data_IF_557674593234
#
_entry.id   IF_557674593234
#
_cell.length_a   1.000
_cell.length_b   1.000
_cell.length_c   1.000
_cell.angle_alpha   90.00
_cell.angle_beta   90.00
_cell.angle_gamma   90.00
#
_symmetry.space_group_name_H-M   'P 1'
#
loop_
_entity.id
_entity.type
_entity.pdbx_description
1 polymer ?
#
# COMPACT_ATOMS: atom_id res chain seq x y z
N UNK A 1 -31.94 13.93 62.03
CA UNK A 1 -31.07 14.62 60.89
C UNK A 1 -30.35 13.86 60.49
N UNK A 2 -30.31 14.32 59.07
CA UNK A 2 -30.26 13.47 57.69
C UNK A 2 -28.45 13.37 57.30
N UNK A 3 -28.39 12.26 56.99
CA UNK A 3 -26.74 12.60 56.14
C UNK A 3 -26.96 11.07 55.16
N UNK A 4 -27.65 10.78 53.80
CA UNK A 4 -27.61 9.65 53.11
C UNK A 4 -26.44 10.54 52.73
N UNK A 5 -25.44 9.12 52.54
CA UNK A 5 -24.18 8.70 51.59
C UNK A 5 -23.98 8.20 50.09
N UNK A 6 -24.36 9.17 49.03
CA UNK A 6 -24.34 8.90 47.60
C UNK A 6 -22.91 8.31 47.31
N UNK A 7 -23.21 6.63 47.07
CA UNK A 7 -22.09 6.58 46.86
C UNK A 7 -22.08 6.13 44.88
N UNK A 8 -20.97 7.11 44.47
CA UNK A 8 -20.74 7.53 43.06
C UNK A 8 -20.13 6.51 42.47
N UNK A 9 -21.05 5.13 41.83
CA UNK A 9 -20.15 4.29 40.81
C UNK A 9 -20.53 4.97 39.33
N UNK A 10 -18.66 5.11 39.13
CA UNK A 10 -18.54 5.27 38.00
C UNK A 10 -18.49 4.55 36.95
N UNK A 11 -19.41 4.02 36.46
CA UNK A 11 -19.37 3.39 34.52
C UNK A 11 -18.35 3.69 33.91
N UNK A 12 -17.01 3.30 34.14
CA UNK A 12 -16.00 3.47 32.84
C UNK A 12 -16.92 2.19 32.09
N UNK A 13 -17.77 3.35 30.53
CA UNK A 13 -18.35 2.50 29.97
C UNK A 13 -17.03 2.77 28.75
N UNK A 14 -16.43 1.09 28.68
CA UNK A 14 -15.10 1.33 27.01
C UNK A 14 -16.04 1.44 25.89
N UNK A 15 -16.29 3.24 25.19
CA UNK A 15 -16.76 2.91 23.85
C UNK A 15 -15.82 2.05 22.62
N UNK A 16 -16.26 1.01 22.05
CA UNK A 16 -15.98 0.74 20.59
C UNK A 16 -15.56 1.74 20.18
N UNK A 17 -14.54 1.38 19.44
CA UNK A 17 -13.98 2.90 18.56
C UNK A 17 -14.44 2.92 17.66
N UNK A 18 -14.93 4.12 17.36
CA UNK A 18 -15.84 4.44 16.33
C UNK A 18 -14.94 4.35 14.47
N UNK A 19 -15.91 3.33 14.08
CA UNK A 19 -15.41 3.41 13.22
C UNK A 19 -15.96 4.96 11.99
N UNK A 20 -15.07 5.54 11.84
CA UNK A 20 -14.89 6.63 11.58
C UNK A 20 -15.73 6.44 9.39
N UNK A 21 -16.78 6.81 9.59
CA UNK A 21 -17.54 7.11 8.50
C UNK A 21 -16.93 8.00 7.94
N UNK A 22 -16.34 8.22 6.73
CA UNK A 22 -15.82 9.10 5.74
C UNK A 22 -16.29 9.83 4.85
N UNK A 23 -16.31 11.26 5.23
CA UNK A 23 -17.11 12.58 4.48
C UNK A 23 -17.26 12.26 3.22
N UNK A 24 -18.46 12.64 3.17
CA UNK A 24 -18.32 12.53 1.19
C UNK A 24 -17.23 13.71 1.01
N UNK A 25 -16.02 13.69 -0.01
CA UNK A 25 -14.97 13.93 -0.07
C UNK A 25 -14.12 13.81 0.76
N UNK A 26 -13.55 13.39 1.73
CA UNK A 26 -12.50 12.83 2.35
C UNK A 26 -11.45 12.28 1.28
N UNK A 27 -10.38 12.97 1.86
CA UNK A 27 -8.59 12.68 1.24
C UNK A 27 -8.26 11.46 1.98
N UNK A 28 -8.34 10.07 1.13
CA UNK A 28 -7.92 9.00 1.92
C UNK A 28 -6.22 8.80 2.05
N UNK A 29 -5.82 8.38 2.44
CA UNK A 29 -4.32 8.06 3.28
C UNK A 29 -4.07 6.40 2.79
N UNK A 30 -3.16 6.13 2.31
CA UNK A 30 -2.83 4.86 1.69
C UNK A 30 -2.66 4.32 3.00
N UNK A 31 -2.91 2.92 3.22
CA UNK A 31 -2.81 1.83 4.44
C UNK A 31 -1.12 0.88 4.03
N UNK A 32 -0.71 0.57 2.99
CA UNK A 32 0.70 0.87 2.48
C UNK A 32 1.02 1.15 1.47
N UNK A 33 2.52 1.59 1.53
CA UNK A 33 3.34 1.44 0.61
C UNK A 33 4.07 0.45 0.03
N UNK A 34 3.84 0.43 -1.31
CA UNK A 34 4.97 -1.11 -1.43
C UNK A 34 5.78 -0.62 -3.42
N UNK A 35 7.09 -1.32 -3.09
CA UNK A 35 7.80 -0.49 -4.14
C UNK A 35 8.16 -2.24 -4.64
N UNK A 36 8.75 -1.64 -6.00
CA UNK A 36 9.07 -3.39 -6.96
C UNK A 36 10.34 -3.25 -6.88
N UNK A 37 11.24 -4.20 -6.70
CA UNK A 37 12.31 -4.96 -6.72
C UNK A 37 12.76 -5.04 -7.77
N UNK A 38 12.20 -6.14 -8.10
CA UNK A 38 12.57 -6.59 -9.64
C UNK A 38 10.83 -7.02 -10.58
N UNK A 39 11.33 -6.79 -11.63
CA UNK A 39 10.02 -7.27 -12.48
C UNK A 39 10.88 -8.36 -13.80
N UNK A 40 9.93 -9.18 -14.31
CA UNK A 40 10.26 -10.10 -15.35
C UNK A 40 9.03 -10.09 -16.58
N UNK A 41 9.33 -9.05 -17.41
CA UNK A 41 8.06 -8.94 -18.24
C UNK A 41 8.20 -9.73 -19.48
N UNK A 42 7.03 -10.39 -20.40
CA UNK A 42 7.14 -10.65 -21.36
C UNK A 42 6.09 -9.98 -22.58
N UNK A 43 6.40 -9.19 -23.61
CA UNK A 43 6.17 -8.68 -24.02
C UNK A 43 5.52 -9.74 -25.78
N UNK A 44 3.72 -10.00 -25.82
CA UNK A 44 3.29 -10.15 -26.91
C UNK A 44 2.55 -9.40 -28.14
N UNK A 45 3.88 -8.86 -28.60
CA UNK A 45 3.86 -7.44 -29.62
C UNK A 45 2.99 -7.90 -31.28
N UNK A 46 3.31 -9.36 -31.35
CA UNK A 46 2.52 -9.88 -32.55
C UNK A 46 1.32 -10.57 -32.48
N UNK A 47 -0.04 -10.18 -33.55
CA UNK A 47 -1.17 -10.74 -33.26
C UNK A 47 -2.43 -10.20 -32.94
N UNK A 48 -2.99 -10.59 -32.93
CA UNK A 48 -4.72 -9.54 -33.05
C UNK A 48 -4.79 -9.22 -31.24
N UNK A 49 -4.11 -9.71 -30.35
CA UNK A 49 -4.00 -8.84 -29.14
C UNK A 49 -2.61 -8.83 -28.72
N UNK A 50 -2.15 -7.35 -28.58
CA UNK A 50 -1.11 -7.03 -28.20
C UNK A 50 -1.12 -7.32 -26.57
N UNK A 51 0.07 -8.16 -25.34
CA UNK A 51 -0.08 -8.13 -24.29
C UNK A 51 1.13 -8.41 -23.65
N UNK A 52 1.07 -7.99 -22.45
CA UNK A 52 2.18 -8.30 -22.01
C UNK A 52 1.47 -9.17 -20.44
N UNK A 53 2.81 -9.40 -19.97
CA UNK A 53 2.44 -10.84 -18.76
C UNK A 53 3.63 -10.72 -17.83
N UNK A 54 3.73 -10.38 -16.51
CA UNK A 54 4.97 -10.10 -15.79
C UNK A 54 4.67 -10.73 -14.38
N UNK A 55 5.87 -11.04 -13.82
CA UNK A 55 6.04 -11.69 -12.42
C UNK A 55 7.08 -10.55 -11.77
N UNK A 56 6.39 -9.82 -10.87
CA UNK A 56 7.02 -9.10 -9.80
C UNK A 56 7.24 -9.10 -8.85
N UNK A 57 8.91 -9.03 -7.97
CA UNK A 57 8.82 -8.85 -6.34
C UNK A 57 8.72 -7.59 -5.61
N UNK A 58 7.99 -7.55 -4.75
CA UNK A 58 7.88 -5.90 -4.18
C UNK A 58 8.23 -6.48 -2.86
N UNK A 59 8.80 -5.46 -1.97
CA UNK A 59 8.81 -4.84 -0.24
C UNK A 59 8.41 -3.72 -0.38
N UNK A 60 7.38 -3.05 1.15
CA UNK A 60 7.29 -2.33 0.98
C UNK A 60 6.90 -2.13 2.74
N UNK A 61 6.08 -1.10 3.08
CA UNK A 61 5.78 -0.70 4.41
C UNK A 61 4.07 -0.97 4.65
N UNK A 62 3.40 -1.38 5.71
CA UNK A 62 2.29 -1.46 6.28
C UNK A 62 2.26 -0.32 7.40
N UNK A 63 1.01 0.35 7.32
CA UNK A 63 0.79 1.36 8.07
C UNK A 63 0.23 0.89 9.85
N UNK A 64 0.37 0.77 11.05
CA UNK A 64 -0.01 0.33 11.77
C UNK A 64 -1.86 0.77 11.58
N UNK A 65 -2.50 -0.49 12.31
CA UNK A 65 -4.46 -0.12 12.88
C UNK A 65 -4.70 -0.95 11.40
N UNK A 66 -3.92 -1.23 10.43
CA UNK A 66 -4.55 -1.61 9.16
C UNK A 66 -5.04 -2.88 9.03
N UNK A 67 -5.70 -3.71 8.35
CA UNK A 67 -6.26 -5.30 8.74
C UNK A 67 -5.23 -5.89 8.64
N UNK A 68 -3.81 -5.64 7.29
CA UNK A 68 -2.46 -6.40 7.65
C UNK A 68 -1.71 -6.19 8.43
N UNK A 69 -1.92 -4.99 9.17
CA UNK A 69 -0.40 -4.67 10.23
C UNK A 69 -1.79 -4.40 11.91
N UNK A 70 -2.09 -5.40 12.50
CA UNK A 70 -2.15 -4.73 13.92
C UNK A 70 -1.27 -4.39 14.52
N UNK A 71 -1.55 -2.49 15.16
CA UNK A 71 -0.94 -1.80 15.98
C UNK A 71 0.26 -2.65 16.89
N UNK A 72 -0.38 -3.69 17.62
CA UNK A 72 0.92 -4.41 18.42
C UNK A 72 1.62 -5.40 17.48
N UNK A 73 1.37 -5.65 16.25
CA UNK A 73 3.02 -5.42 15.31
C UNK A 73 3.92 -4.93 14.94
N UNK A 74 3.40 -3.49 15.04
CA UNK A 74 4.26 -2.91 14.30
C UNK A 74 5.27 -2.42 15.01
N UNK A 75 6.41 -2.68 14.33
CA UNK A 75 8.13 -1.74 15.06
C UNK A 75 8.86 -0.94 14.61
N UNK A 76 9.59 -0.23 15.12
CA UNK A 76 10.38 0.77 14.36
C UNK A 76 11.37 0.68 12.92
N UNK A 77 11.21 1.25 12.07
CA UNK A 77 11.74 1.11 10.45
C UNK A 77 12.88 1.68 10.59
N UNK A 78 13.70 1.39 10.90
CA UNK A 78 14.91 2.68 10.65
C UNK A 78 15.40 3.29 9.19
N UNK A 79 14.83 2.30 8.19
CA UNK A 79 15.55 2.63 6.62
C UNK A 79 14.47 4.01 6.18
N UNK A 80 13.15 4.48 7.01
CA UNK A 80 12.48 5.92 6.94
C UNK A 80 12.58 6.77 7.66
N UNK A 81 12.84 7.67 7.22
CA UNK A 81 13.22 9.24 7.42
C UNK A 81 11.83 9.26 8.69
N UNK A 82 12.58 10.14 10.08
CA UNK A 82 11.46 9.84 11.19
C UNK A 82 10.31 10.90 11.26
N UNK A 83 9.34 10.42 12.35
CA UNK A 83 8.29 10.82 12.10
C UNK A 83 8.20 12.59 12.06
N UNK A 84 7.29 13.87 12.23
CA UNK A 84 7.16 15.04 12.86
C UNK A 84 7.90 15.13 13.83
N UNK A 85 8.02 14.05 14.81
CA UNK A 85 7.95 14.93 16.28
C UNK A 85 9.77 14.34 16.35
N UNK A 86 10.08 13.32 15.44
CA UNK A 86 11.68 13.30 15.07
C UNK A 86 12.00 11.81 16.19
N UNK A 87 10.32 10.81 15.83
CA UNK A 87 11.03 9.45 16.47
C UNK A 87 10.64 9.16 15.29
N UNK A 88 11.56 7.22 15.43
CA UNK A 88 11.34 6.14 14.49
C UNK A 88 10.22 5.74 14.10
N UNK A 89 10.01 5.75 12.70
CA UNK A 89 8.23 5.18 12.58
C UNK A 89 7.90 3.74 12.90
N UNK A 90 7.26 3.55 13.00
CA UNK A 90 6.73 1.93 13.26
C UNK A 90 5.72 1.77 12.18
N UNK A 91 5.74 0.75 11.99
CA UNK A 91 5.11 0.31 10.70
C UNK A 91 5.48 -1.38 10.44
N UNK A 92 4.16 -2.17 9.90
CA UNK A 92 4.98 -3.78 9.48
C UNK A 92 5.78 -3.35 7.95
N UNK A 93 6.63 -4.62 7.79
CA UNK A 93 7.01 -5.05 6.17
C UNK A 93 5.74 -5.68 5.62
N UNK A 94 6.06 -5.75 4.55
CA UNK A 94 5.56 -6.71 3.61
C UNK A 94 6.18 -6.76 2.59
N UNK A 95 6.03 -8.40 1.92
CA UNK A 95 6.94 -8.95 0.98
C UNK A 95 5.63 -9.17 -0.43
N UNK A 96 5.77 -9.23 -1.45
CA UNK A 96 5.13 -9.45 -2.59
C UNK A 96 5.56 -9.95 -3.21
N UNK A 97 5.03 -11.15 -4.21
CA UNK A 97 5.25 -11.49 -5.61
C UNK A 97 3.44 -11.48 -5.91
N UNK A 98 3.75 -11.27 -7.53
CA UNK A 98 2.98 -10.08 -8.13
C UNK A 98 3.26 -10.96 -9.38
N UNK A 99 1.88 -11.33 -10.32
CA UNK A 99 1.76 -11.63 -11.93
C UNK A 99 0.40 -10.89 -12.43
N UNK A 100 0.93 -10.24 -13.31
CA UNK A 100 -0.24 -9.70 -14.20
C UNK A 100 -0.26 -10.45 -15.63
N UNK A 101 -1.34 -9.86 -15.91
CA UNK A 101 -1.51 -9.91 -17.73
C UNK A 101 -2.37 -8.92 -18.34
N UNK A 102 -1.16 -7.81 -18.77
CA UNK A 102 -2.07 -6.74 -19.37
C UNK A 102 -2.60 -6.69 -20.96
N UNK A 103 -3.36 -6.08 -21.57
CA UNK A 103 -3.80 -5.81 -22.84
C UNK A 103 -3.01 -4.44 -23.49
N UNK A 104 -1.74 -4.34 -24.16
CA UNK A 104 -1.50 -3.39 -24.64
C UNK A 104 -2.32 -2.00 -25.33
N UNK A 105 -3.37 -2.56 -25.70
CA UNK A 105 -4.56 -1.50 -26.54
C UNK A 105 -4.82 -1.18 -25.45
N UNK A 106 -5.99 -1.83 -24.24
CA UNK A 106 -6.71 -1.24 -23.27
C UNK A 106 -6.21 -0.90 -21.80
N UNK A 107 -4.40 -0.95 -21.62
CA UNK A 107 -4.63 -1.31 -20.48
C UNK A 107 -4.97 -1.80 -19.46
N UNK A 108 -5.80 -2.70 -19.19
CA UNK A 108 -6.84 -3.25 -18.64
C UNK A 108 -6.33 -5.27 -18.16
N UNK A 109 -6.18 -5.89 -17.56
CA UNK A 109 -5.76 -7.03 -17.20
C UNK A 109 -6.07 -7.18 -15.73
N UNK A 110 -6.30 -8.49 -15.36
CA UNK A 110 -6.42 -9.59 -14.03
C UNK A 110 -4.65 -9.44 -13.46
N UNK A 111 -4.39 -8.97 -12.18
CA UNK A 111 -3.43 -9.05 -10.98
C UNK A 111 -3.69 -10.21 -10.02
N UNK A 112 -2.55 -10.89 -9.51
CA UNK A 112 -2.53 -11.69 -8.67
C UNK A 112 -1.51 -12.14 -7.95
N UNK A 113 -1.12 -12.55 -6.96
CA UNK A 113 -0.23 -12.73 -5.99
C UNK A 113 -0.49 -13.36 -4.70
N UNK A 114 1.17 -13.75 -3.97
CA UNK A 114 0.97 -13.91 -2.52
C UNK A 114 1.61 -12.74 -1.82
N UNK A 115 0.96 -12.46 -0.78
CA UNK A 115 1.70 -11.49 0.30
C UNK A 115 2.11 -11.94 1.91
N UNK A 116 3.43 -11.75 2.17
CA UNK A 116 3.31 -12.02 3.50
C UNK A 116 3.84 -10.69 4.06
N UNK A 117 3.35 -10.53 5.03
CA UNK A 117 3.34 -9.04 6.40
C UNK A 117 4.25 -9.62 7.47
N UNK A 118 5.45 -9.24 7.69
CA UNK A 118 6.62 -9.03 8.56
C UNK A 118 6.74 -8.44 9.48
N UNK A 119 7.00 -8.34 10.88
CA UNK A 119 7.28 -7.57 11.46
C UNK A 119 8.61 -7.53 11.95
N UNK A 120 9.71 -7.14 12.58
CA UNK A 120 10.92 -7.13 13.02
C UNK A 120 11.55 -8.19 13.80
N UNK A 121 12.61 -9.09 14.24
CA UNK A 121 12.59 -9.77 14.96
C UNK A 121 12.32 -10.20 16.60
N UNK A 122 11.38 -10.72 16.79
CA UNK A 122 10.99 -11.03 18.09
C UNK A 122 12.04 -11.14 19.33
N UNK A 123 13.08 -12.29 18.61
CA UNK A 123 13.82 -12.93 19.57
C UNK A 123 15.28 -11.43 20.20
N UNK A 124 15.69 -11.07 18.96
CA UNK A 124 16.76 -10.17 19.07
C UNK A 124 16.20 -8.65 18.26
N UNK A 125 15.01 -8.16 18.98
CA UNK A 125 14.74 -6.93 18.28
C UNK A 125 15.55 -5.76 17.85
N UNK A 126 17.47 -6.18 18.69
CA UNK A 126 18.45 -5.27 18.19
C UNK A 126 19.52 -5.77 17.12
N UNK A 127 18.50 -6.74 16.58
CA UNK A 127 19.99 -7.04 15.41
C UNK A 127 19.23 -6.31 14.12
N UNK A 128 20.73 -6.09 13.44
CA UNK A 128 20.71 -5.38 12.05
C UNK A 128 20.45 -6.42 11.13
N UNK A 129 18.83 -7.09 10.46
CA UNK A 129 18.25 -7.37 9.55
C UNK A 129 17.13 -7.26 9.42
N UNK A 130 17.10 -7.97 8.35
CA UNK A 130 15.40 -7.53 7.48
C UNK A 130 14.49 -8.30 8.42
N UNK A 131 13.20 -7.60 8.63
CA UNK A 131 12.11 -8.27 9.08
C UNK A 131 11.45 -9.52 9.19
N UNK A 132 11.50 -10.36 9.15
CA UNK A 132 11.08 -11.76 9.03
C UNK A 132 10.45 -12.49 10.26
N UNK A 133 9.84 -12.09 11.30
CA UNK A 133 8.57 -12.70 12.14
C UNK A 133 6.97 -12.08 11.17
N UNK A 134 6.62 -13.16 10.82
CA UNK A 134 5.44 -13.04 10.39
C UNK A 134 4.02 -12.87 10.80
N UNK A 135 3.60 -11.72 10.42
CA UNK A 135 2.10 -11.19 10.92
C UNK A 135 0.90 -11.65 10.41
N UNK A 136 0.86 -11.95 8.95
CA UNK A 136 0.14 -12.00 8.28
C UNK A 136 0.31 -12.86 7.03
N UNK A 137 -0.08 -13.63 5.87
CA UNK A 137 0.37 -14.26 4.88
C UNK A 137 -1.05 -14.47 4.24
N UNK A 138 -1.04 -14.62 3.16
CA UNK A 138 -2.02 -14.82 1.81
C UNK A 138 -1.65 -14.56 0.33
N UNK A 139 -3.29 -14.37 -0.05
CA UNK A 139 -3.04 -14.05 -1.84
C UNK A 139 -3.32 -13.22 -2.07
N UNK A 140 -3.69 -12.58 -3.05
CA UNK A 140 -4.37 -11.25 -3.75
C UNK A 140 -4.62 -11.60 -5.24
N UNK A 141 -5.83 -10.94 -5.07
CA UNK A 141 -6.40 -10.52 -6.65
C UNK A 141 -6.80 -9.64 -6.85
N UNK A 142 -6.84 -9.20 -8.24
CA UNK A 142 -7.40 -7.71 -8.45
C UNK A 142 -7.62 -7.48 -10.16
N UNK A 143 -8.06 -6.44 -10.64
CA UNK A 143 -8.45 -5.66 -11.98
C UNK A 143 -7.25 -4.69 -12.08
N UNK A 144 -6.50 -4.67 -12.88
CA UNK A 144 -5.78 -2.94 -13.70
C UNK A 144 -6.39 -2.35 -14.25
N UNK A 145 -6.30 -1.79 -14.04
CA UNK A 145 -6.89 -0.42 -15.26
C UNK A 145 -5.58 0.80 -15.35
N UNK A 146 -4.36 0.26 -16.80
CA UNK A 146 -3.23 1.36 -16.77
C UNK A 146 -3.57 2.18 -17.98
N UNK A 147 -4.99 2.16 -18.33
CA UNK A 147 -5.32 2.87 -19.67
C UNK A 147 -5.15 4.66 -19.52
N UNK A 148 -4.59 5.50 -18.14
CA UNK A 148 -4.05 6.94 -17.66
C UNK A 148 -2.77 6.05 -18.75
N UNK A 149 -1.81 5.37 -18.47
CA UNK A 149 -0.40 5.28 -19.44
C UNK A 149 -0.67 5.29 -20.49
N UNK A 150 -1.90 4.78 -21.25
CA UNK A 150 -2.05 4.73 -23.19
C UNK A 150 -2.76 5.93 -23.15
N UNK A 151 -2.66 6.85 -22.41
CA UNK A 151 -3.49 8.73 -22.68
C UNK A 151 -1.88 9.46 -24.00
N UNK A 152 -2.51 10.39 -24.53
CA UNK A 152 -1.60 11.47 -25.03
C UNK A 152 -1.51 12.66 -24.40
N UNK A 153 -1.37 13.65 -23.74
CA UNK A 153 0.31 12.67 -23.44
C UNK A 153 0.06 11.42 -22.20
N UNK A 154 0.99 10.50 -22.27
CA UNK A 154 0.55 9.28 -21.33
C UNK A 154 0.91 9.69 -19.45
N UNK A 155 -0.28 9.48 -18.73
CA UNK A 155 0.24 9.46 -17.90
C UNK A 155 0.55 7.99 -16.57
N UNK A 156 1.36 8.38 -16.03
CA UNK A 156 2.74 7.46 -15.65
C UNK A 156 2.23 6.88 -14.20
N UNK A 157 0.47 6.44 -14.23
CA UNK A 157 0.23 6.03 -13.21
C UNK A 157 -0.98 4.88 -13.79
N UNK A 158 -1.50 3.98 -12.71
CA UNK A 158 -2.99 3.34 -13.63
C UNK A 158 -3.57 2.53 -11.66
N UNK A 159 -4.87 2.09 -11.74
CA UNK A 159 -5.43 1.71 -10.60
C UNK A 159 -5.72 0.49 -10.56
N UNK A 160 -6.03 -0.53 -9.53
CA UNK A 160 -6.37 -1.72 -9.01
C UNK A 160 -7.27 -2.00 -8.11
N UNK A 161 -8.45 -1.99 -8.55
CA UNK A 161 -9.31 -2.95 -7.91
C UNK A 161 -9.47 -4.10 -7.19
N UNK A 162 -9.21 -4.85 -6.04
CA UNK A 162 -8.63 -5.87 -5.73
C UNK A 162 -9.13 -5.99 -4.21
N UNK A 163 -8.84 -7.59 -3.80
CA UNK A 163 -8.78 -8.14 -2.46
C UNK A 163 -7.47 -8.90 -1.73
N UNK A 164 -7.45 -8.84 -0.74
CA UNK A 164 -6.71 -9.60 -0.25
C UNK A 164 -7.21 -10.62 0.47
N UNK A 165 -6.96 -12.04 0.66
CA UNK A 165 -7.71 -12.72 1.45
C UNK A 165 -6.47 -13.64 2.14
N UNK A 166 -6.47 -13.93 3.43
CA UNK A 166 -4.77 -14.18 4.55
C UNK A 166 -5.60 -15.70 4.69
N UNK A 167 -4.00 -16.75 4.67
CA UNK A 167 -4.31 -17.73 5.55
C UNK A 167 -5.48 -18.79 6.27
N UNK A 168 -5.65 -17.52 6.99
CA UNK A 168 -6.84 -17.98 7.94
C UNK A 168 -8.19 -17.50 7.31
N UNK A 169 -9.08 -17.15 6.03
CA UNK A 169 -9.84 -16.93 5.58
C UNK A 169 -10.12 -15.21 5.71
N UNK A 170 -9.37 -14.11 6.27
CA UNK A 170 -9.85 -12.97 6.49
C UNK A 170 -9.72 -12.60 5.04
N UNK A 171 -11.13 -11.92 4.42
CA UNK A 171 -10.84 -11.11 3.27
C UNK A 171 -10.71 -9.63 3.22
N UNK A 172 -10.03 -8.53 2.83
CA UNK A 172 -10.19 -7.22 2.80
C UNK A 172 -9.94 -6.68 1.68
N UNK A 173 -11.11 -5.95 1.56
CA UNK A 173 -11.67 -5.16 -0.42
C UNK A 173 -10.08 -4.23 -0.02
N UNK A 174 -9.69 -3.73 -1.38
CA UNK A 174 -8.97 -3.33 -1.58
C UNK A 174 -9.10 -1.69 -3.04
N UNK A 175 -8.02 -0.54 -2.40
CA UNK A 175 -8.31 0.34 -4.02
C UNK A 175 -6.31 0.60 -3.66
N UNK A 176 -5.77 0.21 -5.02
CA UNK A 176 -4.88 0.48 -5.33
C UNK A 176 -4.34 1.52 -6.36
N UNK A 177 -3.40 2.60 -6.31
CA UNK A 177 -3.11 3.09 -7.07
C UNK A 177 -1.24 2.85 -7.39
N UNK A 178 -0.77 2.28 -8.77
CA UNK A 178 0.30 2.06 -9.05
C UNK A 178 1.11 3.44 -10.13
N UNK A 179 2.28 3.51 -9.27
CA UNK A 179 2.93 4.89 -9.79
C UNK A 179 3.82 4.58 -10.42
N UNK A 180 4.79 4.95 -12.00
CA UNK A 180 5.64 4.66 -12.37
C UNK A 180 6.06 5.83 -12.24
N UNK A 181 7.80 5.70 -12.11
CA UNK A 181 8.50 7.00 -11.95
C UNK A 181 8.78 7.29 -13.32
N UNK A 182 9.20 8.65 -13.34
CA UNK A 182 9.83 8.85 -15.04
C UNK A 182 11.12 10.09 -14.10
N UNK A 183 11.73 10.87 -14.81
CA UNK A 183 12.82 11.92 -14.87
C UNK A 183 12.04 13.48 -15.46
N UNK A 184 12.15 13.92 -14.07
CA UNK A 184 11.90 15.77 -14.23
C UNK A 184 13.35 16.11 -13.95
N UNK A 185 13.92 17.02 -14.90
CA UNK A 185 15.37 17.82 -15.29
C UNK A 185 16.48 16.77 -14.36
N UNK A 186 16.85 15.91 -14.40
CA UNK A 186 17.75 14.75 -13.99
C UNK A 186 17.33 13.81 -13.05
N UNK A 187 16.14 14.88 -11.79
CA UNK A 187 15.53 13.77 -11.08
C UNK A 187 14.56 12.92 -11.13
N UNK A 188 14.35 11.48 -10.35
CA UNK A 188 13.30 10.85 -10.90
C UNK A 188 11.84 11.09 -9.57
N UNK A 189 11.20 11.34 -10.26
CA UNK A 189 9.73 11.59 -9.56
C UNK A 189 8.76 10.11 -9.69
N UNK A 190 7.46 10.38 -9.30
CA UNK A 190 6.28 10.25 -9.12
C UNK A 190 5.18 11.05 -9.32
N UNK A 191 4.26 11.33 -10.39
CA UNK A 191 3.18 11.91 -10.07
C UNK A 191 2.22 12.19 -8.94
N UNK A 192 2.17 13.35 -8.20
CA UNK A 192 1.72 13.77 -6.99
C UNK A 192 -0.31 13.46 -7.40
N UNK A 193 -0.49 12.82 -6.06
CA UNK A 193 -2.39 12.74 -6.02
C UNK A 193 -2.73 12.94 -5.04
N UNK A 194 -3.99 13.09 -5.11
CA UNK A 194 -5.36 12.63 -4.20
C UNK A 194 -5.89 11.46 -4.50
N UNK A 195 -6.37 11.18 -3.23
CA UNK A 195 -7.28 9.92 -3.50
C UNK A 195 -8.85 10.42 -2.94
N UNK A 196 -9.79 10.69 -3.37
CA UNK A 196 -11.01 11.38 -2.62
C UNK A 196 -12.15 10.03 -2.36
N UNK A 197 -12.47 9.74 -1.44
CA UNK A 197 -13.79 8.93 -1.11
C UNK A 197 -15.28 9.83 -1.62
N UNK A 198 -16.00 8.93 -1.54
CA UNK A 198 -16.06 7.49 -1.86
C UNK A 198 -15.78 6.82 -3.09
N UNK A 199 -15.95 7.97 -3.69
CA UNK A 199 -15.79 7.47 -5.42
C UNK A 199 -14.37 6.76 -5.75
N UNK A 200 -13.61 7.27 -5.08
CA UNK A 200 -11.79 6.12 -5.12
C UNK A 200 -11.52 6.77 -5.97
N UNK A 201 -11.56 8.19 -6.37
CA UNK A 201 -11.15 9.05 -7.56
C UNK A 201 -9.84 9.60 -7.17
N UNK A 202 -8.87 9.21 -8.34
CA UNK A 202 -7.45 9.96 -8.21
C UNK A 202 -7.64 11.64 -9.22
N UNK A 203 -7.38 12.10 -7.88
CA UNK A 203 -7.21 13.43 -8.54
C UNK A 203 -5.72 13.96 -8.29
N UNK A 204 -4.67 13.46 -9.62
CA UNK A 204 -3.53 14.34 -9.81
C UNK A 204 -3.58 15.78 -9.30
N UNK A 205 -2.59 15.84 -8.65
CA UNK A 205 -2.34 17.41 -8.37
C UNK A 205 -1.62 18.36 -9.27
N UNK A 206 -1.13 17.89 -10.29
CA UNK A 206 -0.44 19.09 -11.18
C UNK A 206 1.21 19.08 -11.05
N UNK A 207 1.14 18.28 -9.70
CA UNK A 207 2.80 18.43 -9.02
C UNK A 207 3.18 17.09 -9.14
N UNK A 208 4.38 16.85 -9.06
CA UNK A 208 5.71 15.84 -8.90
C UNK A 208 6.51 15.76 -7.38
N UNK A 209 6.30 14.44 -6.89
CA UNK A 209 7.39 13.70 -5.36
C UNK A 209 8.55 13.05 -6.04
N UNK A 210 9.80 13.93 -5.42
CA UNK A 210 11.31 12.77 -5.96
C UNK A 210 10.41 11.04 -5.06
N UNK A 211 11.23 10.61 -5.96
CA UNK A 211 11.57 9.01 -5.39
C UNK A 211 12.93 8.98 -4.11
N UNK A 212 12.33 8.74 -2.84
CA UNK A 212 13.05 8.33 -1.90
C UNK A 212 13.84 7.70 -2.04
N UNK A 213 15.23 7.59 -1.24
CA UNK A 213 16.31 6.47 -0.94
C UNK A 213 16.21 5.10 -1.25
N UNK A 214 15.06 4.84 0.00
CA UNK A 214 14.31 3.59 0.46
C UNK A 214 13.08 3.28 -0.65
N UNK A 215 12.57 3.64 -1.74
CA UNK A 215 11.96 3.70 -2.72
C UNK A 215 12.98 3.11 -4.30
N UNK A 216 13.85 2.84 -4.05
CA UNK A 216 14.69 2.49 -4.90
C UNK A 216 15.30 0.96 -4.68
N UNK A 217 15.79 0.02 -5.94
CA UNK A 217 15.92 -1.33 -6.03
C UNK A 217 17.44 -1.02 -6.24
N UNK A 218 18.11 -1.12 -5.55
CA UNK A 218 19.59 -1.14 -6.05
C UNK A 218 20.32 -0.06 -6.62
N UNK A 219 19.43 1.42 -6.35
CA UNK A 219 19.54 2.49 -6.96
C UNK A 219 18.77 3.06 -7.65
N UNK A 220 18.14 1.79 -8.25
CA UNK A 220 17.30 2.27 -9.77
C UNK A 220 15.57 2.65 -8.96
N UNK A 221 15.25 3.84 -9.37
CA UNK A 221 13.78 4.30 -9.05
C UNK A 221 12.84 2.98 -9.57
N UNK A 222 12.01 2.46 -8.89
CA UNK A 222 11.21 1.23 -8.49
C UNK A 222 9.61 2.31 -8.82
N UNK A 223 8.61 1.43 -9.26
CA UNK A 223 7.21 1.81 -9.32
C UNK A 223 7.01 1.46 -7.70
N UNK A 224 5.95 2.36 -7.50
CA UNK A 224 5.22 2.48 -6.22
C UNK A 224 3.76 2.40 -6.46
N UNK A 225 3.21 1.17 -5.53
CA UNK A 225 1.91 0.87 -5.42
C UNK A 225 1.45 0.86 -4.01
N UNK A 226 0.42 2.15 -4.02
CA UNK A 226 -0.24 2.78 -2.96
C UNK A 226 -1.39 1.75 -2.45
N UNK A 227 -1.54 1.23 -1.47
CA UNK A 227 -2.95 0.39 -1.21
C UNK A 227 -3.69 0.93 0.04
N UNK A 228 -5.04 1.39 -0.51
CA UNK A 228 -6.38 1.81 0.43
C UNK A 228 -6.99 0.97 1.14
N UNK A 229 -6.53 0.27 2.15
CA UNK A 229 -7.72 -0.73 2.78
C UNK A 229 -9.17 -0.46 2.58
N UNK A 230 -10.26 -1.17 2.58
CA UNK A 230 -11.62 -0.53 2.64
C UNK A 230 -12.21 -1.05 3.43
N UNK A 231 -13.55 -0.75 4.26
CA UNK A 231 -13.93 -1.22 5.15
C UNK A 231 -14.99 -2.45 4.58
#
# INVERSE_FOLDING_TARGET
MVLASALLLLAVGVAPPASAVAQDGSVLTAGAHVYELTESARFILRGRRPSETSTSEFMGFVDPGTPPCPEIFAAPVPVLPPDGNGNPQRKCVVNMTGMDRINLVTGHGPISGRFTVVTADVINPNQVDAPETVVMQGTFLGQIDFSPALQSPPLPYGTVTGHLRSDEDERVEFFGVFLLPFEVAGVDVYLAYTLLSPDLQVLLSGTVVPVQPYERALQYPTARFDLYFLP
#
